data_IF_277245435887
#
_entry.id   IF_277245435887
#
_cell.length_a   1.000
_cell.length_b   1.000
_cell.length_c   1.000
_cell.angle_alpha   90.00
_cell.angle_beta   90.00
_cell.angle_gamma   90.00
#
_symmetry.space_group_name_H-M   'P 1'
#
loop_
_entity.id
_entity.type
_entity.pdbx_description
1 polymer ?
#
# COMPACT_ATOMS: atom_id res chain seq x y z
N UNK A 1 -18.65 -16.43 -11.23
CA UNK A 1 -18.47 -15.23 -10.62
C UNK A 1 -16.79 -15.30 -10.11
N UNK A 2 -16.29 -15.38 -11.36
CA UNK A 2 -14.91 -15.70 -10.69
C UNK A 2 -14.28 -13.81 -11.37
N UNK A 3 -13.77 -13.12 -10.21
CA UNK A 3 -12.31 -12.84 -9.66
C UNK A 3 -11.44 -12.78 -9.61
N UNK A 4 -10.79 -13.52 -11.11
CA UNK A 4 -9.60 -13.85 -11.46
C UNK A 4 -8.79 -12.50 -12.30
N UNK A 5 -9.26 -11.94 -12.34
CA UNK A 5 -8.17 -11.16 -12.91
C UNK A 5 -7.31 -10.04 -12.45
N UNK A 6 -6.22 -10.14 -12.58
CA UNK A 6 -5.46 -9.21 -11.41
C UNK A 6 -5.77 -7.38 -11.32
N UNK A 7 -6.68 -7.28 -12.20
CA UNK A 7 -7.11 -5.87 -11.99
C UNK A 7 -7.74 -5.88 -11.03
N UNK A 8 -9.10 -6.57 -10.60
CA UNK A 8 -9.86 -6.43 -9.81
C UNK A 8 -8.94 -7.03 -8.65
N UNK A 9 -7.92 -7.66 -8.49
CA UNK A 9 -7.75 -7.84 -7.49
C UNK A 9 -6.35 -6.45 -6.67
N UNK A 10 -6.01 -6.09 -7.82
CA UNK A 10 -5.16 -5.11 -7.61
C UNK A 10 -6.12 -3.68 -6.84
N UNK A 11 -7.46 -3.80 -7.68
CA UNK A 11 -8.51 -2.76 -6.94
C UNK A 11 -8.75 -3.28 -5.65
N UNK A 12 -9.15 -4.88 -5.48
CA UNK A 12 -9.81 -4.72 -3.84
C UNK A 12 -8.69 -4.70 -3.02
N UNK A 13 -7.40 -4.84 -3.19
CA UNK A 13 -6.28 -4.44 -2.49
C UNK A 13 -5.87 -2.91 -2.08
N UNK A 14 -6.25 -1.86 -3.11
CA UNK A 14 -6.25 -1.20 -2.88
C UNK A 14 -7.22 -0.36 -1.64
N UNK A 15 -8.89 -0.32 -2.26
CA UNK A 15 -9.73 -0.16 -1.56
C UNK A 15 -9.37 -1.04 0.09
N UNK A 16 -8.95 -2.24 0.31
CA UNK A 16 -8.50 -2.52 1.43
C UNK A 16 -7.68 -1.23 2.25
N UNK A 17 -6.22 -1.22 1.76
CA UNK A 17 -5.38 -0.31 1.74
C UNK A 17 -6.50 1.19 2.56
N UNK A 18 -7.28 1.21 1.73
CA UNK A 18 -8.19 3.18 1.99
C UNK A 18 -8.68 2.59 3.70
N UNK A 19 -9.55 1.52 3.31
CA UNK A 19 -10.11 1.19 4.40
C UNK A 19 -9.38 1.11 5.90
N UNK A 20 -8.56 0.49 6.05
CA UNK A 20 -7.58 0.24 6.87
C UNK A 20 -6.64 1.44 7.27
N UNK A 21 -6.35 2.57 6.29
CA UNK A 21 -5.12 3.40 6.26
C UNK A 21 -6.08 4.78 5.91
N UNK A 22 -7.36 4.79 5.74
CA UNK A 22 -7.47 5.80 4.88
C UNK A 22 -8.14 6.78 6.04
N UNK A 23 -9.20 8.02 5.73
CA UNK A 23 -10.16 8.65 6.89
C UNK A 23 -11.32 9.52 6.11
N UNK A 24 -11.88 10.16 6.75
CA UNK A 24 -12.99 10.38 5.90
C UNK A 24 -12.94 11.78 5.40
N UNK A 25 -11.66 12.37 5.84
CA UNK A 25 -10.97 13.47 4.71
C UNK A 25 -10.83 12.64 3.20
N UNK A 26 -11.02 13.02 2.39
CA UNK A 26 -10.63 12.64 0.64
C UNK A 26 -9.43 13.45 -0.06
N UNK A 27 -8.84 14.29 1.12
CA UNK A 27 -8.44 15.14 0.49
C UNK A 27 -6.65 14.65 0.91
N UNK A 28 -6.21 14.46 0.08
CA UNK A 28 -4.57 14.07 -0.27
C UNK A 28 -4.46 12.36 0.66
N UNK A 29 -5.58 11.55 -0.36
CA UNK A 29 -5.29 10.35 0.58
C UNK A 29 -4.37 9.10 0.29
N UNK A 30 -3.84 9.23 -1.20
CA UNK A 30 -2.94 8.58 -1.70
C UNK A 30 -1.52 9.04 -1.06
N UNK A 31 -1.78 10.40 -0.31
CA UNK A 31 -0.39 10.61 0.28
C UNK A 31 -0.18 10.22 1.82
N UNK A 32 -1.57 10.42 2.44
CA UNK A 32 -1.62 9.64 3.68
C UNK A 32 -1.08 8.59 3.84
N UNK A 33 -1.95 7.43 3.16
CA UNK A 33 -1.74 6.19 2.73
C UNK A 33 -0.62 5.61 2.93
N UNK A 34 0.38 6.55 2.17
CA UNK A 34 1.81 6.04 1.85
C UNK A 34 2.74 6.40 3.24
N UNK A 35 2.19 7.66 4.04
CA UNK A 35 3.17 8.01 4.84
C UNK A 35 2.74 7.12 6.30
N UNK A 36 1.28 6.78 6.13
CA UNK A 36 0.74 5.73 7.45
C UNK A 36 1.16 4.58 7.25
N UNK A 37 1.46 4.03 5.68
CA UNK A 37 2.07 2.46 5.62
C UNK A 37 3.11 2.94 6.17
N UNK A 38 4.41 3.63 5.75
CA UNK A 38 5.60 3.50 5.95
C UNK A 38 6.31 4.17 7.53
N UNK A 39 4.99 4.92 8.16
CA UNK A 39 5.07 4.69 9.80
C UNK A 39 5.25 3.45 10.51
N UNK A 40 3.61 2.84 10.54
CA UNK A 40 3.66 1.68 10.52
C UNK A 40 4.69 0.43 10.15
N UNK A 41 5.39 0.47 9.21
CA UNK A 41 6.73 -0.31 8.75
C UNK A 41 7.66 0.04 9.75
N UNK A 42 7.76 0.63 10.73
CA UNK A 42 8.84 1.22 11.99
C UNK A 42 8.80 0.06 13.34
N UNK A 43 7.47 -0.40 12.79
CA UNK A 43 6.97 -1.21 14.45
C UNK A 43 7.40 -2.53 13.66
N UNK A 44 7.27 -3.14 12.95
CA UNK A 44 7.77 -4.24 12.56
C UNK A 44 9.36 -4.81 12.69
N UNK A 45 10.14 -3.36 11.89
CA UNK A 45 11.69 -3.54 11.64
C UNK A 45 11.81 -4.84 10.39
N UNK A 46 10.94 -5.10 9.53
CA UNK A 46 11.44 -6.51 8.56
C UNK A 46 11.55 -5.55 7.55
N UNK A 47 10.77 -4.05 6.86
CA UNK A 47 10.97 -3.62 6.29
C UNK A 47 10.94 -1.96 6.42
N UNK A 48 12.39 -1.63 5.82
CA UNK A 48 12.50 0.02 5.91
C UNK A 48 11.34 0.72 5.48
N UNK A 49 11.00 1.96 6.35
CA UNK A 49 9.93 2.94 5.97
C UNK A 49 9.73 3.37 4.55
N UNK A 50 11.21 3.77 4.45
CA UNK A 50 11.32 4.40 2.36
C UNK A 50 10.77 3.35 1.42
N UNK A 51 10.88 2.21 1.63
CA UNK A 51 10.70 1.27 0.61
C UNK A 51 9.72 0.97 0.60
N UNK A 52 8.25 0.75 2.13
CA UNK A 52 6.74 0.98 2.10
C UNK A 52 6.16 1.87 1.32
N UNK A 53 6.84 3.25 1.73
CA UNK A 53 6.10 4.02 1.12
C UNK A 53 6.23 4.10 -0.42
N UNK A 54 7.44 3.93 -1.03
CA UNK A 54 8.08 3.92 -2.32
C UNK A 54 6.59 2.79 -3.32
N UNK A 55 6.70 1.62 -2.53
CA UNK A 55 5.86 0.48 -2.56
C UNK A 55 4.40 0.86 -2.79
N UNK A 56 3.64 1.50 -1.77
CA UNK A 56 2.47 2.24 -1.66
C UNK A 56 1.92 2.93 -3.31
N UNK A 57 3.06 3.62 -3.18
CA UNK A 57 3.23 4.93 -4.09
C UNK A 57 2.78 4.04 -5.71
N UNK A 58 3.57 3.30 -5.71
CA UNK A 58 3.24 2.29 -7.27
C UNK A 58 2.15 1.58 -7.14
N UNK A 59 1.81 1.15 -6.28
CA UNK A 59 0.67 0.32 -6.28
C UNK A 59 -0.72 1.50 -6.15
N UNK A 60 -0.32 2.65 -6.17
CA UNK A 60 -1.47 3.63 -6.42
C UNK A 60 -1.22 4.38 -7.62
N UNK A 61 -0.10 4.41 -8.34
CA UNK A 61 0.08 4.77 -9.94
C UNK A 61 -0.42 3.93 -10.46
N UNK A 62 -0.46 2.54 -10.39
CA UNK A 62 -1.10 1.52 -10.89
C UNK A 62 -2.63 1.27 -11.23
N UNK A 63 -3.11 1.63 -9.70
CA UNK A 63 -4.53 1.74 -9.38
C UNK A 63 -5.27 2.86 -10.30
N UNK A 64 -4.49 4.53 -10.32
CA UNK A 64 -4.60 4.97 -11.11
C UNK A 64 -4.94 5.13 -12.11
N UNK A 65 -3.77 4.38 -13.32
CA UNK A 65 -3.46 3.94 -14.51
C UNK A 65 -5.07 3.18 -14.66
N UNK A 66 -5.19 1.88 -13.82
CA UNK A 66 -6.47 1.08 -14.27
C UNK A 66 -7.58 1.73 -14.13
N UNK A 67 -8.30 2.63 -13.11
CA UNK A 67 -9.40 3.87 -13.21
C UNK A 67 -9.60 4.55 -14.45
N UNK A 68 -8.32 5.04 -15.05
CA UNK A 68 -8.88 5.94 -15.71
C UNK A 68 -8.69 5.56 -17.08
N UNK A 69 -8.61 4.36 -17.24
CA UNK A 69 -8.20 3.66 -18.81
C UNK A 69 -6.97 3.73 -19.02
N UNK A 70 -6.50 2.17 -18.81
CA UNK A 70 -4.90 2.08 -19.77
C UNK A 70 -4.97 2.32 -20.62
N UNK A 71 -4.03 2.99 -21.66
CA UNK A 71 -3.92 2.84 -22.65
C UNK A 71 -3.19 1.33 -23.41
N UNK A 72 -3.54 0.67 -22.90
CA UNK A 72 -2.69 -0.54 -23.72
C UNK A 72 -3.08 -0.36 -24.72
N UNK A 73 -1.87 0.24 -25.47
CA UNK A 73 -1.51 -0.09 -26.52
C UNK A 73 -0.59 -1.62 -26.82
N UNK A 74 -2.12 -2.81 -27.76
CA UNK A 74 -2.06 -3.75 -27.64
C UNK A 74 -0.54 -3.81 -28.14
N UNK A 75 1.02 -4.81 -27.68
CA UNK A 75 1.85 -5.19 -28.30
C UNK A 75 1.24 -6.31 -29.31
N UNK A 76 2.21 -5.92 -30.44
CA UNK A 76 1.81 -6.87 -31.34
C UNK A 76 2.16 -8.04 -31.57
N UNK A 77 2.13 -8.67 -31.44
CA UNK A 77 1.89 -10.38 -31.12
C UNK A 77 3.16 -10.84 -31.61
N UNK A 78 4.29 -11.32 -30.18
CA UNK A 78 5.62 -12.29 -30.33
C UNK A 78 5.14 -12.95 -30.18
N UNK A 79 4.16 -14.26 -31.06
CA UNK A 79 4.87 -15.60 -31.13
C UNK A 79 6.13 -16.18 -30.63
N UNK A 80 6.21 -16.56 -29.06
CA UNK A 80 7.02 -17.93 -28.89
C UNK A 80 6.90 -17.74 -27.44
N UNK A 81 6.58 -17.49 -26.54
CA UNK A 81 6.86 -16.96 -24.92
C UNK A 81 5.53 -17.50 -24.77
N UNK A 82 5.38 -18.17 -23.22
CA UNK A 82 3.72 -17.97 -22.66
C UNK A 82 3.28 -16.46 -22.47
N UNK A 83 2.34 -16.06 -22.84
CA UNK A 83 2.08 -14.69 -22.48
C UNK A 83 1.85 -14.05 -21.03
N UNK A 84 3.07 -14.16 -20.49
CA UNK A 84 2.75 -13.87 -18.76
C UNK A 84 1.14 -13.04 -18.39
N UNK A 85 0.78 -13.15 -17.19
CA UNK A 85 -0.53 -12.63 -16.75
C UNK A 85 -0.07 -11.17 -16.38
N UNK A 86 -1.18 -10.22 -17.31
CA UNK A 86 -0.80 -9.13 -17.60
C UNK A 86 -1.17 -8.40 -16.12
N UNK A 87 -0.14 -7.59 -15.28
CA UNK A 87 -0.40 -7.43 -14.09
C UNK A 87 -0.06 -8.20 -12.62
N UNK A 88 0.26 -9.48 -13.28
CA UNK A 88 0.99 -10.31 -12.34
C UNK A 88 1.73 -10.05 -11.09
N UNK A 89 2.80 -9.25 -11.48
CA UNK A 89 3.99 -8.57 -10.48
C UNK A 89 2.66 -7.88 -9.44
N UNK A 90 2.67 -6.70 -10.51
CA UNK A 90 1.25 -5.67 -9.56
C UNK A 90 0.70 -6.03 -8.08
N UNK A 91 -0.20 -7.20 -8.72
CA UNK A 91 -1.19 -8.24 -8.07
C UNK A 91 -0.47 -8.69 -7.26
N UNK A 92 0.82 -9.17 -6.95
CA UNK A 92 1.46 -9.80 -6.12
C UNK A 92 2.19 -8.49 -4.72
N UNK A 93 2.50 -7.41 -5.37
CA UNK A 93 3.04 -6.31 -4.87
C UNK A 93 1.99 -5.87 -3.80
N UNK A 94 0.59 -5.79 -4.08
CA UNK A 94 -0.37 -5.13 -3.87
C UNK A 94 -1.20 -6.06 -2.55
N UNK A 95 -1.36 -7.24 -3.06
CA UNK A 95 -1.78 -8.45 -1.67
C UNK A 95 -0.84 -8.29 -0.88
N UNK A 96 0.83 -8.34 -0.62
CA UNK A 96 1.65 -8.09 0.08
C UNK A 96 1.73 -7.42 0.98
N UNK A 97 1.67 -6.17 0.08
CA UNK A 97 1.43 -4.62 0.89
C UNK A 97 -0.18 -4.70 1.82
N UNK A 98 -1.13 -5.70 1.36
CA UNK A 98 -2.21 -5.30 2.05
C UNK A 98 -1.69 -6.33 2.94
N UNK A 99 -1.60 -7.77 2.96
CA UNK A 99 -1.41 -8.73 4.24
C UNK A 99 -0.08 -8.00 4.89
N UNK A 100 0.95 -6.88 4.63
CA UNK A 100 1.42 -6.11 5.69
C UNK A 100 1.13 -5.50 6.78
N UNK A 101 -0.02 -4.80 5.98
CA UNK A 101 -0.21 -3.75 6.76
C UNK A 101 -1.58 -4.32 7.66
N UNK A 102 -2.26 -5.07 7.46
CA UNK A 102 -3.30 -6.14 8.03
C UNK A 102 -2.30 -7.33 9.48
N UNK A 103 -1.43 -7.52 8.79
CA UNK A 103 -0.44 -8.19 10.30
C UNK A 103 0.23 -7.10 11.35
N UNK A 104 0.61 -5.91 11.20
CA UNK A 104 0.63 -4.80 11.38
C UNK A 104 -0.03 -4.44 12.49
N UNK A 105 -1.40 -4.60 11.97
CA UNK A 105 -2.40 -3.73 12.34
C UNK A 105 -3.40 -4.95 13.65
N UNK A 106 -2.82 -6.22 13.52
CA UNK A 106 -3.23 -7.20 14.01
C UNK A 106 -1.92 -7.28 15.73
N UNK A 107 -0.83 -6.69 14.94
CA UNK A 107 0.37 -6.51 16.03
C UNK A 107 -0.04 -5.42 17.09
N UNK A 108 -0.54 -4.41 16.56
CA UNK A 108 -1.05 -3.14 16.95
C UNK A 108 -2.15 -2.61 16.73
N UNK A 109 -3.04 -3.06 17.88
CA UNK A 109 -4.31 -2.51 17.57
C UNK A 109 -5.16 -1.82 17.47
N UNK A 110 -4.43 -0.27 18.49
CA UNK A 110 -4.32 0.97 18.47
C UNK A 110 -4.36 1.64 17.69
N UNK A 111 -3.54 1.57 16.14
CA UNK A 111 -3.58 1.93 15.15
C UNK A 111 -4.65 1.21 14.34
N UNK A 112 -6.08 0.70 14.78
CA UNK A 112 -7.02 0.39 13.76
C UNK A 112 -7.75 1.92 13.58
N UNK A 113 -7.47 2.59 14.33
CA UNK A 113 -7.68 4.30 14.07
C UNK A 113 -6.73 4.67 13.55
N UNK A 114 -6.43 5.26 11.99
CA UNK A 114 -5.36 5.60 11.69
C UNK A 114 -5.52 6.73 11.61
N UNK A 115 -6.47 7.75 12.48
CA UNK A 115 -5.22 8.92 13.55
C UNK A 115 -4.55 9.26 14.18
N UNK A 116 -4.62 7.57 15.02
CA UNK A 116 -3.64 7.65 15.88
C UNK A 116 -1.92 7.30 14.96
N UNK A 117 -2.00 6.54 14.06
CA UNK A 117 -0.91 6.74 13.19
C UNK A 117 -0.40 7.85 13.13
N UNK A 118 -1.12 8.99 12.97
CA UNK A 118 -0.19 10.40 12.36
C UNK A 118 0.31 10.81 13.89
N UNK A 119 -0.86 10.90 14.76
CA UNK A 119 -0.42 11.50 16.53
C UNK A 119 1.10 10.72 16.74
N UNK A 120 0.94 9.75 16.72
CA UNK A 120 2.05 8.78 17.81
C UNK A 120 2.79 8.50 17.24
N UNK A 121 2.89 8.41 15.25
CA UNK A 121 4.38 7.81 14.69
C UNK A 121 4.64 8.54 13.78
N UNK A 122 3.97 9.88 12.85
CA UNK A 122 4.25 11.06 12.21
C UNK A 122 4.96 12.20 12.56
N UNK A 123 4.06 12.31 13.82
CA UNK A 123 4.24 13.83 14.47
C UNK A 123 5.24 13.73 16.12
N UNK A 124 5.22 12.68 16.57
CA UNK A 124 5.84 12.64 17.69
C UNK A 124 7.61 12.52 17.49
N UNK A 125 8.40 13.64 18.06
CA UNK A 125 9.51 13.68 17.96
C UNK A 125 10.04 12.74 18.39
N UNK A 126 11.22 11.99 17.60
CA UNK A 126 12.21 10.74 17.96
C UNK A 126 12.54 11.28 19.25
N UNK A 127 11.99 10.18 20.41
CA UNK A 127 12.74 10.59 21.54
C UNK A 127 13.98 10.18 21.72
N UNK A 128 15.21 11.40 21.09
CA UNK A 128 16.42 10.81 21.54
C UNK A 128 16.49 9.68 22.89
N UNK A 129 16.59 8.53 22.18
CA UNK A 129 17.57 7.31 23.48
C UNK A 129 18.71 7.91 24.07
N UNK A 130 18.32 8.65 25.42
CA UNK A 130 19.88 8.76 26.23
C UNK A 130 19.52 10.10 27.05
N UNK A 131 19.75 9.41 28.68
CA UNK A 131 20.06 9.97 29.29
C UNK A 131 19.79 11.12 30.08
N UNK A 132 18.78 11.41 30.75
CA UNK A 132 18.61 12.21 31.95
C UNK A 132 19.45 11.41 33.46
N UNK A 133 19.82 11.88 34.86
CA UNK A 133 20.43 11.40 35.43
C UNK A 133 21.46 11.18 35.63
#
# INVERSE_FOLDING_TARGET
>A
MTRDDAVDAILDATIGLEVLLGDQENQALSYKLRLRAGALARLSGTRKPADVVASVKKIYEVRSAIVHGLKTKKPKKRLLEPEAEPFAAERAAAADMLRFAIDLLLEHPVYLDPLKIDADLLIEPAVPEGQGG
#
